data_IF_611439455161
#
_entry.id   IF_611439455161
#
_cell.length_a   1.000
_cell.length_b   1.000
_cell.length_c   1.000
_cell.angle_alpha   90.00
_cell.angle_beta   90.00
_cell.angle_gamma   90.00
#
_symmetry.space_group_name_H-M   'P 1'
#
loop_
_entity.id
_entity.type
_entity.pdbx_description
1 polymer ?
#
# COMPACT_ATOMS: atom_id res chain seq x y z
N UNK A 1 4.69 -9.73 -5.27
CA UNK A 1 4.13 -9.79 -4.00
C UNK A 1 3.03 -8.81 -4.09
N UNK A 2 1.95 -9.20 -3.50
CA UNK A 2 0.85 -8.26 -4.07
C UNK A 2 -0.07 -8.17 -2.38
N UNK A 3 -0.57 -7.11 -2.05
CA UNK A 3 -0.89 -6.20 -0.73
C UNK A 3 -1.75 -6.08 -1.20
N UNK A 4 -2.70 -6.88 -0.37
CA UNK A 4 -4.10 -6.93 -0.33
C UNK A 4 -4.56 -5.44 0.38
N UNK A 5 -5.55 -4.85 0.05
CA UNK A 5 -6.10 -3.44 0.73
C UNK A 5 -7.54 -4.04 1.63
N UNK A 6 -7.76 -4.99 1.48
CA UNK A 6 -9.21 -5.72 1.72
C UNK A 6 -8.49 -6.26 3.22
N UNK A 7 -9.79 -6.14 4.52
CA UNK A 7 -9.09 -6.87 5.49
C UNK A 7 -9.62 -8.20 5.27
N UNK A 8 -9.22 -9.63 5.37
CA UNK A 8 -10.05 -10.95 5.52
C UNK A 8 -9.87 -11.43 3.57
N UNK A 9 -8.85 -11.01 3.10
CA UNK A 9 -8.83 -11.22 1.74
C UNK A 9 -8.54 -12.45 0.79
N UNK A 10 -8.35 -13.25 2.05
CA UNK A 10 -7.63 -15.03 1.82
C UNK A 10 -8.23 -15.56 0.70
N UNK A 11 -9.51 -15.35 0.04
CA UNK A 11 -10.36 -15.81 -0.95
C UNK A 11 -9.62 -15.32 -2.53
N UNK A 12 -8.75 -14.27 -2.28
CA UNK A 12 -7.78 -13.44 -3.77
C UNK A 12 -7.23 -14.77 -3.90
N UNK A 13 -6.41 -15.59 -3.16
CA UNK A 13 -5.57 -16.35 -3.50
C UNK A 13 -6.13 -17.42 -4.64
N UNK A 14 -7.26 -17.84 -4.06
CA UNK A 14 -8.63 -18.97 -4.89
C UNK A 14 -8.42 -18.29 -6.33
N UNK A 15 -9.04 -16.76 -6.44
CA UNK A 15 -9.18 -16.28 -7.71
C UNK A 15 -7.92 -15.80 -8.62
N UNK A 16 -7.07 -16.06 -7.85
CA UNK A 16 -5.38 -15.31 -8.87
C UNK A 16 -4.89 -16.65 -9.40
N UNK A 17 -5.73 -17.88 -8.79
CA UNK A 17 -4.72 -19.23 -8.98
C UNK A 17 -5.71 -20.05 -10.31
N UNK A 18 -6.83 -18.58 -10.24
CA UNK A 18 -7.71 -19.34 -12.06
C UNK A 18 -7.21 -19.16 -13.03
N UNK A 19 -5.70 -17.58 -12.98
CA UNK A 19 -5.88 -17.15 -14.13
C UNK A 19 -4.06 -17.34 -13.84
N UNK A 20 -3.20 -17.85 -13.17
CA UNK A 20 -1.96 -17.36 -12.58
C UNK A 20 -1.51 -18.98 -12.40
N UNK A 21 -0.94 -19.81 -13.22
CA UNK A 21 -0.67 -21.23 -13.03
C UNK A 21 0.74 -21.03 -12.30
N UNK A 22 1.70 -20.73 -12.28
CA UNK A 22 2.86 -20.31 -11.75
C UNK A 22 2.99 -20.35 -10.24
N UNK A 23 3.62 -20.96 -9.56
CA UNK A 23 3.80 -20.15 -7.86
C UNK A 23 4.70 -19.45 -7.31
N UNK A 24 5.13 -18.82 -8.14
CA UNK A 24 6.32 -17.62 -8.23
C UNK A 24 5.22 -15.79 -7.80
N UNK A 25 4.40 -16.32 -6.93
CA UNK A 25 3.55 -14.98 -6.45
C UNK A 25 3.38 -15.40 -5.12
N UNK A 26 2.81 -14.44 -4.28
CA UNK A 26 2.34 -14.33 -2.49
C UNK A 26 1.57 -13.28 -2.83
N UNK A 27 0.72 -13.07 -1.40
CA UNK A 27 0.22 -12.15 -0.99
C UNK A 27 0.63 -11.47 0.56
N UNK A 28 0.87 -10.35 0.94
CA UNK A 28 1.22 -9.99 1.97
C UNK A 28 -0.02 -9.38 2.86
N UNK A 29 -0.51 -10.13 3.77
CA UNK A 29 -2.07 -9.94 4.33
C UNK A 29 -2.27 -8.58 5.29
N UNK A 30 -0.65 -7.92 5.51
CA UNK A 30 -0.48 -7.56 6.84
C UNK A 30 -0.33 -5.90 6.97
N UNK A 31 -0.63 -5.24 5.60
CA UNK A 31 -0.56 -3.88 5.42
C UNK A 31 -1.78 -3.34 4.88
N UNK A 32 -3.17 -3.98 5.18
CA UNK A 32 -4.57 -3.47 4.83
C UNK A 32 -4.95 -2.38 6.01
N UNK A 33 -4.31 -1.38 6.93
CA UNK A 33 -4.49 -0.79 7.36
C UNK A 33 -5.53 -0.69 7.78
N UNK A 34 -6.63 -1.52 8.38
CA UNK A 34 -7.89 -1.90 9.05
C UNK A 34 -8.84 -2.36 8.17
N UNK A 35 -8.35 -2.69 6.68
CA UNK A 35 -9.43 -2.90 5.67
C UNK A 35 -9.65 -1.30 4.16
N UNK A 36 -10.75 -1.68 3.17
CA UNK A 36 -10.87 -1.03 2.23
C UNK A 36 -10.90 0.67 2.57
N UNK A 37 -10.26 1.36 2.00
CA UNK A 37 -10.32 2.62 2.58
C UNK A 37 -10.15 3.16 3.60
N UNK A 38 -9.39 2.66 4.41
CA UNK A 38 -8.99 2.47 5.88
C UNK A 38 -7.49 3.08 6.30
N UNK A 39 -7.56 3.87 6.91
CA UNK A 39 -6.14 5.00 6.86
C UNK A 39 -6.00 5.15 8.55
N UNK A 40 -4.43 5.06 8.83
CA UNK A 40 -4.24 5.77 10.30
C UNK A 40 -3.61 6.94 9.96
N UNK A 41 -2.54 7.75 10.89
CA UNK A 41 -1.58 8.34 11.41
C UNK A 41 -0.08 7.52 10.54
N UNK A 42 0.15 6.25 10.93
CA UNK A 42 1.49 6.25 9.87
C UNK A 42 1.85 5.92 8.85
N UNK A 43 0.36 5.41 8.02
CA UNK A 43 0.04 5.45 7.04
C UNK A 43 0.38 6.69 6.08
N UNK A 44 -0.42 7.89 6.86
CA UNK A 44 -0.10 9.36 6.33
C UNK A 44 0.82 9.37 6.28
N UNK A 45 1.94 9.62 7.40
CA UNK A 45 2.81 10.31 7.75
C UNK A 45 3.69 9.73 6.56
N UNK A 46 3.82 8.18 6.52
CA UNK A 46 4.85 7.71 5.18
C UNK A 46 4.84 8.64 4.16
N UNK A 47 3.26 8.62 3.67
CA UNK A 47 2.72 8.99 2.25
C UNK A 47 3.20 10.37 2.03
N UNK A 48 3.54 11.55 3.20
CA UNK A 48 4.05 12.67 3.03
C UNK A 48 5.27 13.11 3.10
N UNK A 49 5.97 11.97 3.81
CA UNK A 49 7.65 11.47 3.83
C UNK A 49 8.36 11.31 2.33
N UNK A 50 7.06 9.68 2.14
CA UNK A 50 7.44 9.81 0.91
C UNK A 50 7.47 11.07 0.11
N UNK A 51 6.41 11.75 -0.59
CA UNK A 51 6.36 12.54 -1.17
C UNK A 51 7.17 14.01 -1.47
N UNK A 52 7.55 14.12 0.09
CA UNK A 52 8.48 15.36 0.23
C UNK A 52 10.04 14.69 0.06
N UNK A 53 10.19 13.31 -0.15
CA UNK A 53 11.80 12.79 -0.56
C UNK A 53 11.83 12.78 -2.13
N UNK A 54 10.57 11.90 -2.71
CA UNK A 54 10.76 11.72 -4.18
C UNK A 54 10.05 12.56 -4.82
N UNK A 55 9.21 13.35 -4.74
CA UNK A 55 8.67 14.16 -5.61
C UNK A 55 7.03 13.20 -5.89
N UNK A 56 6.98 11.98 -5.28
CA UNK A 56 5.74 11.16 -6.28
C UNK A 56 4.79 10.96 -5.08
N UNK A 57 3.55 11.46 -5.07
CA UNK A 57 2.13 11.15 -4.52
C UNK A 57 1.85 10.18 -4.59
N UNK A 58 1.12 9.60 -3.27
CA UNK A 58 0.44 8.10 -3.39
C UNK A 58 -0.93 8.56 -3.28
N UNK A 59 -1.39 7.50 -3.53
CA UNK A 59 -2.77 7.57 -3.19
C UNK A 59 -3.74 6.73 -1.88
N UNK A 60 -4.24 7.15 -1.37
CA UNK A 60 -4.52 6.58 0.02
C UNK A 60 -4.97 5.34 0.18
N UNK A 61 -5.83 4.76 -0.86
CA UNK A 61 -6.20 3.30 -0.70
C UNK A 61 -5.27 2.17 -1.29
N UNK A 62 -4.82 2.53 -2.13
CA UNK A 62 -3.63 1.31 -2.47
C UNK A 62 -2.18 1.92 -3.05
N UNK A 63 -1.81 2.46 -3.58
CA UNK A 63 -0.56 2.76 -3.68
C UNK A 63 0.22 3.04 -2.59
N UNK A 64 -0.30 3.88 -1.18
CA UNK A 64 0.28 4.10 -0.11
C UNK A 64 0.39 3.00 0.29
N UNK A 65 -0.39 2.03 0.24
CA UNK A 65 0.19 0.77 1.70
C UNK A 65 0.78 -0.04 1.23
N UNK A 66 0.88 0.02 -0.86
CA UNK A 66 1.74 -0.80 -1.40
C UNK A 66 3.32 -0.61 -1.09
N UNK A 67 3.56 1.07 -1.26
CA UNK A 67 4.86 1.33 -0.69
C UNK A 67 5.21 1.39 0.59
N UNK A 68 4.11 1.60 1.67
CA UNK A 68 4.44 1.37 2.95
C UNK A 68 4.83 -0.01 3.40
N UNK A 69 4.31 -0.98 2.72
CA UNK A 69 4.69 -2.27 2.78
C UNK A 69 5.68 -2.75 2.58
N UNK A 70 5.89 -2.31 1.27
CA UNK A 70 7.57 -2.74 0.30
C UNK A 70 8.70 -2.43 1.57
N UNK A 71 8.48 -0.94 1.56
CA UNK A 71 9.67 -0.21 2.74
C UNK A 71 9.47 -0.81 4.26
N UNK A 72 8.48 -0.84 4.60
CA UNK A 72 8.34 -1.77 5.84
C UNK A 72 9.18 -3.44 5.90
N UNK A 73 8.84 -4.25 4.76
CA UNK A 73 9.53 -5.03 4.48
C UNK A 73 10.71 -5.27 4.14
N UNK A 74 11.41 -4.11 3.63
CA UNK A 74 12.68 -3.42 3.43
C UNK A 74 13.83 -3.58 4.41
N UNK A 75 12.89 -3.00 5.45
CA UNK A 75 13.47 -2.58 6.99
C UNK A 75 13.39 -3.88 8.01
N UNK A 76 12.80 -4.98 7.51
CA UNK A 76 12.61 -6.22 8.20
C UNK A 76 13.75 -7.29 7.63
N UNK A 77 14.44 -6.62 6.74
CA UNK A 77 15.22 -7.53 5.56
C UNK A 77 14.28 -9.15 5.16
N UNK A 78 13.43 -8.74 4.87
CA UNK A 78 12.45 -9.69 3.93
C UNK A 78 13.21 -9.85 2.47
N UNK A 79 13.39 -8.91 1.97
CA UNK A 79 14.16 -8.94 1.09
C UNK A 79 15.72 -9.52 0.81
N UNK A 80 15.90 -10.22 -0.48
CA UNK A 80 17.68 -10.67 -0.90
C UNK A 80 18.19 -9.48 -0.67
N UNK A 81 19.67 -9.18 0.07
CA UNK A 81 20.19 -8.06 -0.24
C UNK A 81 20.88 -8.30 -1.81
N UNK A 82 20.95 -7.23 -2.39
CA UNK A 82 21.26 -6.54 -4.18
C UNK A 82 19.85 -6.96 -4.41
N UNK A 83 18.67 -7.35 -4.53
CA UNK A 83 17.68 -7.61 -5.10
C UNK A 83 17.16 -6.21 -5.79
N UNK A 84 16.73 -6.29 -6.65
CA UNK A 84 16.02 -5.05 -7.51
C UNK A 84 14.71 -5.32 -7.15
N UNK A 85 13.96 -4.18 -6.71
CA UNK A 85 12.51 -4.25 -6.42
C UNK A 85 11.91 -3.65 -7.22
N UNK A 86 10.63 -4.23 -8.08
CA UNK A 86 9.99 -3.21 -9.02
C UNK A 86 8.73 -2.60 -8.11
N UNK A 87 8.25 -1.49 -7.79
CA UNK A 87 6.53 -1.21 -7.55
C UNK A 87 6.14 -0.17 -8.68
N UNK A 88 4.66 -0.83 -8.93
CA UNK A 88 4.23 -0.17 -9.67
C UNK A 88 3.33 0.71 -9.30
N UNK A 89 3.27 1.98 -9.50
CA UNK A 89 2.26 2.92 -9.15
C UNK A 89 1.24 2.99 -10.16
N UNK A 90 -0.04 2.91 -9.86
CA UNK A 90 -1.23 2.35 -10.33
C UNK A 90 -2.19 4.03 -10.53
N UNK A 91 -1.79 4.98 -9.91
CA UNK A 91 -2.16 6.17 -10.39
C UNK A 91 -3.24 6.58 -8.66
N UNK A 92 -4.82 6.63 -8.71
CA UNK A 92 -5.59 6.95 -7.78
C UNK A 92 -5.58 8.25 -6.86
N UNK A 93 -4.59 9.18 -7.48
CA UNK A 93 -4.51 10.35 -6.84
C UNK A 93 -5.96 11.22 -6.52
N UNK A 94 -6.48 11.52 -7.04
CA UNK A 94 -8.00 11.71 -7.07
C UNK A 94 -8.85 11.12 -6.20
N UNK A 95 -8.56 10.10 -5.17
CA UNK A 95 -9.15 9.74 -4.13
C UNK A 95 -8.06 11.31 -3.01
N UNK A 96 -7.31 11.41 -3.32
CA UNK A 96 -6.73 12.36 -1.88
C UNK A 96 -7.49 13.34 -1.60
N UNK A 97 -8.50 13.99 -2.32
CA UNK A 97 -9.18 15.33 -2.10
C UNK A 97 -10.53 14.61 -0.87
N UNK A 98 -10.52 13.56 -1.48
CA UNK A 98 -12.04 13.11 -0.95
C UNK A 98 -11.57 12.25 0.73
N UNK A 99 -10.29 11.59 0.88
CA UNK A 99 -9.81 11.41 1.72
C UNK A 99 -10.02 12.00 2.57
N UNK A 100 -9.01 13.49 2.52
CA UNK A 100 -8.60 14.49 3.32
C UNK A 100 -9.81 15.19 4.08
N UNK A 101 -10.90 15.27 3.53
CA UNK A 101 -12.31 15.68 3.95
C UNK A 101 -12.90 14.43 4.59
N UNK A 102 -12.53 13.84 4.76
CA UNK A 102 -12.82 12.57 5.36
C UNK A 102 -11.45 12.36 7.25
N UNK A 103 -10.54 12.80 7.07
CA UNK A 103 -9.63 12.89 7.89
C UNK A 103 -9.57 14.39 8.93
N UNK A 104 -9.86 15.34 7.94
CA UNK A 104 -9.70 16.45 8.49
C UNK A 104 -10.33 16.48 9.84
N UNK A 105 -11.33 16.41 10.40
CA UNK A 105 -11.54 16.27 11.84
C UNK A 105 -10.48 15.83 13.25
N UNK A 106 -9.92 14.95 12.36
CA UNK A 106 -8.94 14.48 12.94
C UNK A 106 -7.52 14.92 13.29
N UNK A 107 -7.58 16.09 12.48
CA UNK A 107 -6.26 17.06 11.94
C UNK A 107 -4.94 16.16 11.32
N UNK A 108 -5.25 15.53 10.86
CA UNK A 108 -4.30 14.95 9.62
C UNK A 108 -4.65 15.06 8.40
N UNK A 109 -3.75 14.83 7.37
CA UNK A 109 -3.85 15.73 6.50
C UNK A 109 -2.78 14.94 5.14
N UNK A 110 -3.31 14.52 3.92
CA UNK A 110 -2.36 13.92 3.03
C UNK A 110 -1.89 15.66 1.99
N UNK A 111 -0.77 15.43 1.80
CA UNK A 111 -0.23 16.73 1.23
C UNK A 111 0.16 16.41 -0.05
#
# INVERSE_FOLDING_TARGET
>A
VGFPVLKGADFLRDDIQQYVKNANWELCMDYHFGGYAKVNKNLIDFMNAFKKTHDIPLDPVYTGKLFFGVFDLIAKDYFREGTTILLIHTGGLQGIAGMNQRIEKKGWRID
#
